data_IF_204814241364
#
_entry.id   IF_204814241364
#
_cell.length_a   1.000
_cell.length_b   1.000
_cell.length_c   1.000
_cell.angle_alpha   90.00
_cell.angle_beta   90.00
_cell.angle_gamma   90.00
#
_symmetry.space_group_name_H-M   'P 1'
#
loop_
_entity.id
_entity.type
_entity.pdbx_description
1 polymer ?
#
# COMPACT_ATOMS: atom_id res chain seq x y z
N UNK A 1 -14.30 -34.97 19.05
CA UNK A 1 -14.62 -33.80 18.85
C UNK A 1 -13.43 -33.59 17.59
N UNK A 2 -14.02 -33.60 16.10
CA UNK A 2 -13.10 -33.81 15.23
C UNK A 2 -12.85 -32.40 14.74
N UNK A 3 -11.54 -31.84 15.03
CA UNK A 3 -11.19 -30.39 14.31
C UNK A 3 -11.63 -30.25 12.97
N UNK A 4 -12.38 -29.19 12.06
CA UNK A 4 -12.82 -28.96 11.01
C UNK A 4 -11.92 -29.14 10.29
N UNK A 5 -11.51 -29.30 8.90
CA UNK A 5 -10.47 -29.30 8.01
C UNK A 5 -10.01 -27.96 7.80
N UNK A 6 -10.88 -26.95 8.11
CA UNK A 6 -10.82 -25.50 7.48
C UNK A 6 -9.85 -25.29 9.54
N UNK A 7 -9.73 -25.95 10.58
CA UNK A 7 -9.14 -25.60 11.36
C UNK A 7 -7.53 -26.04 11.20
N UNK A 8 -7.77 -27.70 10.78
CA UNK A 8 -6.76 -28.22 10.43
C UNK A 8 -5.49 -27.74 9.08
N UNK A 9 -6.23 -26.58 8.60
CA UNK A 9 -5.47 -26.40 6.90
C UNK A 9 -4.98 -24.65 8.02
N UNK A 10 -5.90 -23.90 8.72
CA UNK A 10 -5.18 -23.11 9.28
C UNK A 10 -4.18 -23.26 10.05
N UNK A 11 -4.02 -24.30 11.05
CA UNK A 11 -3.25 -24.55 11.82
C UNK A 11 -2.05 -25.11 11.18
N UNK A 12 -1.93 -25.59 10.36
CA UNK A 12 -1.22 -25.68 9.14
C UNK A 12 -0.33 -25.19 8.53
N UNK A 13 -0.58 -24.20 8.19
CA UNK A 13 -0.31 -22.75 7.29
C UNK A 13 0.16 -21.23 7.86
N UNK A 14 -0.27 -21.68 9.51
CA UNK A 14 -0.55 -20.76 10.21
C UNK A 14 1.00 -19.40 9.76
N UNK A 15 1.99 -20.66 10.09
CA UNK A 15 3.72 -20.18 9.69
C UNK A 15 3.97 -19.25 8.35
N UNK A 16 3.17 -19.96 7.67
CA UNK A 16 3.00 -18.99 6.07
C UNK A 16 1.86 -17.51 6.35
N UNK A 17 1.45 -17.30 7.06
CA UNK A 17 0.54 -15.96 7.01
C UNK A 17 1.27 -15.13 8.46
N UNK A 18 2.57 -15.94 8.96
CA UNK A 18 2.80 -14.82 10.08
C UNK A 18 3.66 -13.24 10.01
N UNK A 19 3.02 -12.21 10.14
CA UNK A 19 3.61 -10.99 10.38
C UNK A 19 4.92 -10.74 11.06
N UNK A 20 5.59 -10.30 10.36
CA UNK A 20 7.00 -9.96 11.29
C UNK A 20 6.58 -9.75 13.06
N UNK A 21 7.86 -9.83 13.46
CA UNK A 21 7.72 -8.75 14.60
C UNK A 21 7.56 -7.26 14.76
N UNK A 22 6.75 -6.95 15.99
CA UNK A 22 6.42 -5.23 15.76
C UNK A 22 7.57 -4.70 15.38
N UNK A 23 9.00 -5.09 16.41
CA UNK A 23 10.61 -4.33 15.93
C UNK A 23 10.59 -4.39 14.47
N UNK A 24 10.70 -5.81 14.19
CA UNK A 24 11.21 -6.17 12.76
C UNK A 24 10.00 -5.26 11.79
N UNK A 25 9.08 -5.04 11.99
CA UNK A 25 7.77 -3.90 11.32
C UNK A 25 8.48 -2.73 11.16
N UNK A 26 8.52 -2.16 12.39
CA UNK A 26 9.26 -0.63 12.74
C UNK A 26 10.70 -0.60 11.38
N UNK A 27 11.46 -1.96 11.69
CA UNK A 27 12.81 -1.44 11.03
C UNK A 27 12.19 -1.85 9.47
N UNK A 28 11.78 -2.92 9.11
CA UNK A 28 11.28 -3.11 7.66
C UNK A 28 10.92 -1.42 7.10
N UNK A 29 10.23 -0.95 8.16
CA UNK A 29 9.26 0.53 7.56
C UNK A 29 10.22 1.45 7.33
N UNK A 30 11.12 1.65 8.14
CA UNK A 30 12.05 2.73 8.14
C UNK A 30 13.44 2.30 6.75
N UNK A 31 13.58 0.98 6.67
CA UNK A 31 14.23 0.85 5.68
C UNK A 31 13.79 1.28 3.98
N UNK A 32 12.93 0.58 4.03
CA UNK A 32 11.59 0.96 2.82
C UNK A 32 11.63 2.06 2.94
N UNK A 33 10.79 2.82 3.80
CA UNK A 33 10.92 4.47 3.77
C UNK A 33 11.98 5.57 2.95
N UNK A 34 13.12 5.07 3.73
CA UNK A 34 14.77 5.28 3.35
C UNK A 34 15.13 5.32 1.62
N UNK A 35 14.82 3.91 1.61
CA UNK A 35 14.96 3.52 -0.27
C UNK A 35 14.35 4.11 -0.78
N UNK A 36 12.53 4.40 -1.00
CA UNK A 36 11.85 4.77 -1.41
C UNK A 36 12.00 6.86 -1.75
N UNK A 37 12.91 7.22 -0.39
CA UNK A 37 12.81 8.89 -0.30
C UNK A 37 13.97 8.80 -1.62
N UNK A 38 15.28 8.03 -0.83
CA UNK A 38 16.54 8.13 -1.97
C UNK A 38 16.06 7.35 -3.79
N UNK A 39 15.10 6.76 -3.48
CA UNK A 39 14.70 6.28 -5.08
C UNK A 39 14.02 7.78 -5.59
N UNK A 40 13.31 8.51 -5.19
CA UNK A 40 12.90 9.66 -5.63
C UNK A 40 13.57 10.86 -6.08
N UNK A 41 14.68 10.94 -5.04
CA UNK A 41 15.59 12.08 -5.20
C UNK A 41 16.80 11.30 -6.00
N UNK A 42 16.37 10.41 -7.23
CA UNK A 42 17.46 10.11 -8.00
C UNK A 42 18.82 9.43 -7.70
N UNK A 43 18.60 8.51 -6.13
CA UNK A 43 19.36 8.13 -5.74
C UNK A 43 20.40 8.71 -4.87
N UNK A 44 20.33 10.17 -4.97
CA UNK A 44 21.16 11.05 -3.81
C UNK A 44 20.26 11.01 -2.14
N UNK A 45 21.17 11.59 -1.49
CA UNK A 45 20.35 11.27 0.04
C UNK A 45 20.27 12.69 0.65
N UNK A 46 19.09 12.91 0.31
CA UNK A 46 18.90 14.08 0.68
C UNK A 46 17.69 14.24 2.35
N UNK A 47 18.84 15.06 3.44
CA UNK A 47 17.94 14.38 4.49
C UNK A 47 16.10 14.92 4.80
N UNK A 48 16.27 16.36 3.91
CA UNK A 48 14.57 16.61 4.26
C UNK A 48 14.12 15.64 3.58
N UNK A 49 13.93 14.81 2.32
CA UNK A 49 13.46 14.31 1.44
C UNK A 49 13.33 12.85 2.38
N UNK A 50 14.33 12.62 3.35
CA UNK A 50 14.32 11.45 3.43
C UNK A 50 13.33 11.18 5.04
N UNK A 51 13.34 12.19 5.97
CA UNK A 51 12.69 12.63 6.95
C UNK A 51 11.23 12.42 6.86
N UNK A 52 10.99 13.30 5.77
CA UNK A 52 9.28 13.77 5.09
C UNK A 52 9.20 12.06 4.97
N UNK A 53 10.07 11.13 3.84
CA UNK A 53 9.51 9.44 3.84
C UNK A 53 9.36 8.89 5.22
N UNK A 54 9.71 9.13 6.02
CA UNK A 54 9.80 8.33 7.16
C UNK A 54 8.63 9.07 7.94
N UNK A 55 8.51 10.23 8.32
CA UNK A 55 7.40 10.92 8.65
C UNK A 55 5.70 10.44 8.13
N UNK A 56 5.63 10.44 7.05
CA UNK A 56 4.27 10.07 6.00
C UNK A 56 4.19 8.62 6.28
N UNK A 57 5.33 7.68 6.48
CA UNK A 57 4.90 6.33 6.26
C UNK A 57 4.56 5.88 7.74
N UNK A 58 5.40 6.19 8.81
CA UNK A 58 4.90 6.18 9.88
C UNK A 58 3.46 7.12 10.62
N UNK A 59 3.05 7.85 9.85
CA UNK A 59 2.11 9.09 9.95
C UNK A 59 1.14 8.29 9.81
N UNK A 60 0.84 7.79 8.37
CA UNK A 60 -0.06 7.04 7.43
C UNK A 60 -0.69 5.95 8.21
N UNK A 61 0.71 5.10 9.05
CA UNK A 61 0.30 4.09 9.59
C UNK A 61 -0.56 4.24 10.81
N UNK A 62 -0.56 5.72 11.63
CA UNK A 62 -1.05 5.38 12.95
C UNK A 62 -2.20 6.33 13.17
N UNK A 63 -2.79 7.30 11.50
CA UNK A 63 -3.98 7.59 10.83
C UNK A 63 -4.58 6.52 10.33
N UNK A 64 -4.01 5.56 9.94
CA UNK A 64 -5.17 4.70 9.15
C UNK A 64 -5.55 3.92 10.12
N UNK A 65 -4.66 3.44 10.90
CA UNK A 65 -4.97 2.22 12.35
C UNK A 65 -6.39 3.01 13.01
N UNK A 66 -6.10 4.20 13.59
CA UNK A 66 -7.25 5.48 14.18
C UNK A 66 -8.61 5.33 13.43
N UNK A 67 -8.22 5.68 12.10
CA UNK A 67 -9.52 6.48 11.76
C UNK A 67 -10.23 4.98 11.41
N UNK A 68 -9.80 4.15 10.72
CA UNK A 68 -10.17 2.54 11.10
C UNK A 68 -11.04 2.11 11.74
N UNK A 69 -10.12 1.79 13.31
CA UNK A 69 -10.55 1.63 14.80
C UNK A 69 -12.09 2.80 14.60
N UNK A 70 -12.19 4.17 14.24
CA UNK A 70 -13.46 5.00 14.53
C UNK A 70 -14.53 4.61 13.80
N UNK A 71 -14.46 4.29 12.49
CA UNK A 71 -15.08 3.84 11.38
C UNK A 71 -15.51 2.36 12.32
N UNK A 72 -14.60 1.39 12.15
CA UNK A 72 -15.12 -0.38 12.63
C UNK A 72 -14.61 -0.70 13.73
N UNK A 73 -15.05 -0.34 15.08
CA UNK A 73 -14.39 -0.59 16.43
C UNK A 73 -14.21 -1.97 16.60
N UNK A 74 -15.09 -3.17 15.89
CA UNK A 74 -14.55 -4.24 15.75
C UNK A 74 -13.66 -4.78 14.90
N UNK A 75 -12.98 -4.01 14.02
CA UNK A 75 -11.95 -4.04 13.24
C UNK A 75 -11.43 -5.07 13.58
N UNK A 76 -10.37 -5.94 12.94
CA UNK A 76 -8.82 -6.64 13.50
C UNK A 76 -8.02 -5.39 12.94
N UNK A 77 -8.31 -4.66 12.70
CA UNK A 77 -6.72 -3.09 12.23
C UNK A 77 -6.19 -3.55 13.45
N UNK A 78 -4.64 -4.00 13.93
CA UNK A 78 -4.01 -4.01 14.73
C UNK A 78 -2.70 -3.19 14.48
N UNK A 79 -1.95 -2.06 15.08
CA UNK A 79 -0.89 -1.44 14.63
C UNK A 79 0.24 -2.26 13.62
N UNK A 80 0.56 -3.51 13.93
CA UNK A 80 0.70 -4.84 13.58
C UNK A 80 0.53 -5.05 11.59
N UNK A 81 -0.91 -5.23 11.92
CA UNK A 81 -1.69 -5.45 10.70
C UNK A 81 -1.56 -4.28 9.90
N UNK A 82 -1.82 -2.96 10.35
CA UNK A 82 -1.87 -2.03 9.26
C UNK A 82 -0.22 -1.46 9.03
N UNK A 83 0.62 -1.60 9.61
CA UNK A 83 2.18 -1.65 9.28
C UNK A 83 2.54 -2.05 8.30
N UNK A 84 1.88 -4.04 8.72
CA UNK A 84 2.39 -4.77 7.32
C UNK A 84 1.28 -4.10 5.58
N UNK A 85 0.33 -3.85 5.72
CA UNK A 85 -0.33 -3.35 4.92
C UNK A 85 0.25 -1.93 4.22
N UNK A 86 0.94 -0.55 4.91
CA UNK A 86 1.73 0.32 4.39
C UNK A 86 3.35 0.12 3.99
N UNK A 87 3.80 -0.96 4.64
CA UNK A 87 4.92 -1.52 4.12
C UNK A 87 5.07 -2.50 2.65
N UNK A 88 3.62 -3.18 2.70
CA UNK A 88 3.59 -3.59 1.36
C UNK A 88 2.81 -2.54 0.27
N UNK A 89 2.29 -0.99 0.45
CA UNK A 89 2.11 -0.06 -0.31
C UNK A 89 3.95 0.71 -0.42
N UNK A 90 4.69 0.85 0.44
CA UNK A 90 5.84 0.81 0.15
C UNK A 90 6.51 0.59 -0.65
N UNK A 91 6.67 -1.19 -0.62
CA UNK A 91 7.37 -1.82 -1.63
C UNK A 91 6.72 -1.85 -3.10
N UNK A 92 5.17 -1.89 -2.81
CA UNK A 92 4.84 -1.49 -4.51
C UNK A 92 5.84 -0.47 -5.24
N UNK A 93 5.41 0.79 -4.66
CA UNK A 93 6.13 2.06 -4.79
C UNK A 93 7.88 1.48 -5.53
N UNK A 94 8.72 0.94 -4.56
CA UNK A 94 9.69 1.05 -4.62
C UNK A 94 10.13 -0.01 -6.11
N UNK A 95 9.15 -1.61 -6.29
CA UNK A 95 9.05 -1.58 -7.42
C UNK A 95 8.59 -1.28 -9.11
N UNK A 96 7.66 -0.13 -8.19
CA UNK A 96 7.49 0.60 -9.82
C UNK A 96 8.76 1.82 -9.76
N UNK A 97 9.18 2.48 -9.57
CA UNK A 97 10.42 2.43 -9.27
C UNK A 97 11.90 1.73 -9.86
N UNK A 98 12.26 0.71 -9.26
CA UNK A 98 12.70 -0.48 -10.20
C UNK A 98 12.39 -0.86 -11.10
N UNK A 99 11.04 -0.93 -12.04
CA UNK A 99 10.64 -1.11 -13.00
C UNK A 99 11.16 0.53 -14.00
N UNK A 100 10.87 1.61 -13.66
CA UNK A 100 11.19 2.48 -14.37
C UNK A 100 13.12 2.48 -14.35
N UNK A 101 13.58 2.22 -13.09
CA UNK A 101 15.18 2.02 -14.00
C UNK A 101 15.07 1.27 -14.50
N UNK A 102 14.84 0.16 -14.68
CA UNK A 102 15.17 -1.30 -15.68
C UNK A 102 14.42 -0.10 -16.84
N UNK A 103 13.29 0.08 -17.23
CA UNK A 103 13.28 0.90 -18.88
C UNK A 103 14.11 2.01 -18.91
N UNK A 104 14.78 2.96 -18.15
CA UNK A 104 15.69 3.86 -18.29
C UNK A 104 16.82 3.60 -18.81
N UNK A 105 17.20 2.05 -18.33
CA UNK A 105 18.58 1.54 -18.76
C UNK A 105 18.24 0.93 -20.15
N UNK A 106 17.19 0.68 -21.02
CA UNK A 106 17.12 0.35 -22.24
C UNK A 106 16.23 1.25 -22.79
N UNK A 107 15.77 2.39 -22.62
CA UNK A 107 15.09 3.27 -23.41
C UNK A 107 15.72 4.54 -23.22
N UNK A 108 16.36 4.10 -22.42
CA UNK A 108 17.14 6.07 -21.83
C UNK A 108 16.38 7.24 -21.73
N UNK A 109 15.36 7.15 -21.57
CA UNK A 109 14.00 7.73 -21.31
C UNK A 109 13.70 7.91 -19.70
N UNK A 110 13.56 8.65 -19.14
CA UNK A 110 13.04 8.49 -17.27
C UNK A 110 11.23 9.09 -17.95
N UNK A 111 10.97 8.62 -17.14
CA UNK A 111 9.44 8.73 -16.92
C UNK A 111 8.99 8.73 -15.50
N UNK A 112 9.62 9.61 -15.08
CA UNK A 112 9.26 10.27 -12.87
C UNK A 112 8.04 10.19 -12.90
N UNK A 113 7.42 11.45 -13.75
CA UNK A 113 5.78 11.61 -13.04
C UNK A 113 5.28 10.19 -13.75
N UNK A 114 5.14 9.75 -14.53
CA UNK A 114 4.38 8.36 -15.12
C UNK A 114 4.56 7.38 -14.01
N UNK A 115 5.32 6.82 -13.62
CA UNK A 115 6.25 5.99 -12.67
C UNK A 115 5.37 6.48 -10.92
N UNK A 116 5.72 7.91 -10.80
CA UNK A 116 5.09 8.06 -9.38
C UNK A 116 3.57 8.19 -9.46
N UNK A 117 2.67 9.18 -10.81
CA UNK A 117 1.68 9.00 -10.60
C UNK A 117 1.11 7.48 -10.56
N UNK A 118 1.03 6.52 -11.40
CA UNK A 118 1.09 5.12 -11.26
C UNK A 118 1.28 4.45 -10.43
N UNK A 119 2.18 4.82 -9.57
CA UNK A 119 2.27 3.81 -8.53
C UNK A 119 1.84 4.19 -7.30
N UNK A 120 0.81 5.76 -7.21
CA UNK A 120 -0.36 5.77 -6.27
C UNK A 120 -0.78 5.31 -6.53
N UNK A 121 -1.41 5.05 -7.73
CA UNK A 121 -2.88 4.31 -8.33
C UNK A 121 -2.75 2.80 -7.63
N UNK A 122 -1.38 2.25 -7.92
CA UNK A 122 -1.13 0.25 -7.91
C UNK A 122 -1.51 0.23 -6.13
N UNK A 123 -1.18 1.79 -5.07
CA UNK A 123 -0.69 1.44 -3.76
C UNK A 123 -2.31 1.75 -3.53
N UNK A 124 -3.30 2.79 -3.85
CA UNK A 124 -4.26 2.89 -3.29
C UNK A 124 -5.11 1.48 -4.01
N UNK A 125 -4.90 1.02 -5.41
CA UNK A 125 -5.52 0.19 -5.54
C UNK A 125 -5.39 -1.40 -4.80
N UNK A 126 -4.26 -1.36 -4.42
CA UNK A 126 -3.75 -2.44 -3.73
C UNK A 126 -4.62 -2.31 -1.67
N UNK A 127 -4.49 -0.95 -1.12
CA UNK A 127 -4.62 -0.55 0.06
C UNK A 127 -5.87 -0.88 -0.05
N UNK A 128 -7.20 -0.34 -0.96
CA UNK A 128 -8.37 -0.50 -1.40
C UNK A 128 -8.68 -2.34 -1.17
N UNK A 129 -8.32 -2.83 -1.97
CA UNK A 129 -8.63 -4.10 -1.92
C UNK A 129 -8.18 -4.80 -0.30
N UNK A 130 -6.99 -4.19 0.20
CA UNK A 130 -7.28 -5.12 1.41
C UNK A 130 -7.64 -4.21 2.41
N UNK A 131 -7.84 -3.36 2.44
CA UNK A 131 -8.69 -2.21 3.53
C UNK A 131 -10.11 -2.97 3.63
N UNK A 132 -10.71 -2.91 2.51
CA UNK A 132 -12.02 -3.43 1.93
C UNK A 132 -11.83 -5.27 2.33
N UNK A 133 -10.88 -6.27 2.36
CA UNK A 133 -10.98 -7.45 2.52
C UNK A 133 -11.03 -7.82 3.61
N UNK A 134 -10.35 -6.73 4.57
CA UNK A 134 -9.33 -7.33 5.78
C UNK A 134 -10.34 -6.65 6.94
N UNK A 135 -10.26 -5.18 7.11
CA UNK A 135 -10.49 -4.21 8.06
C UNK A 135 -12.09 -3.16 8.13
N UNK A 136 -12.50 -3.07 6.64
CA UNK A 136 -14.10 -2.42 7.23
C UNK A 136 -14.48 -3.41 6.22
N UNK A 137 -16.22 -3.62 6.56
CA UNK A 137 -17.03 -4.25 5.80
C UNK A 137 -17.52 -3.45 4.49
N UNK A 138 -17.98 -1.83 5.16
CA UNK A 138 -18.64 -1.16 4.85
C UNK A 138 -17.75 -1.02 3.59
N UNK A 139 -18.27 -0.88 2.19
CA UNK A 139 -17.03 -0.47 0.90
C UNK A 139 -16.84 0.98 0.64
N UNK A 140 -17.80 1.99 1.29
CA UNK A 140 -18.02 3.05 1.57
C UNK A 140 -16.80 4.02 2.22
N UNK A 141 -15.86 3.26 3.08
CA UNK A 141 -15.32 3.87 3.88
C UNK A 141 -13.88 3.60 3.31
N UNK A 142 -13.74 2.14 2.88
CA UNK A 142 -12.75 1.29 2.40
C UNK A 142 -12.09 2.50 1.35
N UNK A 143 -12.39 3.18 0.45
CA UNK A 143 -12.12 4.55 -0.84
C UNK A 143 -11.15 5.45 0.06
N UNK A 144 -11.69 6.33 0.85
CA UNK A 144 -11.48 7.14 1.33
C UNK A 144 -9.88 7.23 2.76
N UNK A 145 -10.55 5.62 2.89
CA UNK A 145 -9.07 5.22 3.46
C UNK A 145 -7.80 4.86 3.09
N UNK A 146 -8.09 4.58 1.93
CA UNK A 146 -7.03 3.62 1.13
C UNK A 146 -6.01 5.07 0.05
N UNK A 147 -6.77 6.11 0.25
CA UNK A 147 -6.19 7.42 -0.46
C UNK A 147 -5.17 8.04 0.32
N UNK A 148 -5.14 7.53 1.55
CA UNK A 148 -3.82 8.36 2.66
C UNK A 148 -3.41 8.31 2.26
N UNK A 149 -2.86 6.86 2.83
CA UNK A 149 -1.03 6.84 2.45
C UNK A 149 -0.34 6.87 0.83
N UNK A 150 -0.96 6.31 -0.10
CA UNK A 150 -0.61 7.05 -1.53
C UNK A 150 -0.69 8.36 -1.93
N UNK A 151 -1.95 9.22 -0.83
CA UNK A 151 -1.35 10.62 -1.61
C UNK A 151 -0.44 11.70 -0.33
N UNK A 152 -0.15 11.35 0.70
CA UNK A 152 0.85 11.26 1.52
C UNK A 152 2.04 11.03 0.90
N UNK A 153 2.40 10.06 0.29
CA UNK A 153 3.61 9.96 -0.43
C UNK A 153 3.73 10.72 -1.78
N UNK A 154 2.60 11.04 -2.63
CA UNK A 154 2.69 11.55 -3.62
C UNK A 154 3.27 13.23 -3.43
N UNK A 155 2.28 13.37 -2.15
CA UNK A 155 2.58 14.60 -2.01
C UNK A 155 4.20 15.13 -2.17
N UNK A 156 4.45 14.65 -0.74
CA UNK A 156 6.29 14.53 -0.53
C UNK A 156 7.20 14.49 -1.54
N UNK A 157 6.66 13.34 -2.89
CA UNK A 157 7.50 13.06 -3.78
C UNK A 157 8.13 14.31 -4.75
N UNK A 158 7.57 15.51 -4.54
CA UNK A 158 7.90 16.93 -5.34
C UNK A 158 7.13 17.07 -6.55
N UNK A 159 6.22 15.93 -6.78
CA UNK A 159 5.39 15.97 -8.21
C UNK A 159 4.28 16.77 -8.10
N UNK A 160 3.82 17.51 -6.80
CA UNK A 160 2.54 18.21 -6.46
C UNK A 160 2.31 19.18 -7.64
N UNK A 161 3.37 20.05 -8.90
CA UNK A 161 2.58 20.23 -9.48
C UNK A 161 2.27 19.90 -11.08
N UNK A 162 2.08 18.77 -11.38
CA UNK A 162 2.15 18.14 -12.60
C UNK A 162 1.85 16.41 -12.05
N UNK A 163 1.09 15.36 -12.96
CA UNK A 163 0.68 14.57 -12.99
C UNK A 163 0.51 14.21 -14.44
N UNK A 164 0.94 13.01 -14.91
CA UNK A 164 1.05 12.16 -16.39
C UNK A 164 -0.72 11.72 -16.42
N UNK A 165 -1.23 12.36 -17.73
CA UNK A 165 -2.18 12.02 -17.96
C UNK A 165 -2.26 10.61 -18.27
N UNK A 166 -0.69 9.86 -19.15
CA UNK A 166 -0.63 8.66 -19.04
C UNK A 166 -0.72 7.65 -17.61
N UNK A 167 -0.11 7.94 -16.26
CA UNK A 167 -0.10 7.77 -15.33
C UNK A 167 -1.71 7.42 -14.92
N UNK A 168 -2.26 8.68 -15.25
CA UNK A 168 -3.70 8.28 -14.58
C UNK A 168 -4.29 7.47 -15.37
N UNK A 169 -4.51 7.33 -16.50
CA UNK A 169 -4.80 6.35 -17.36
C UNK A 169 -4.51 4.86 -17.30
N UNK A 170 -3.69 4.59 -17.04
CA UNK A 170 -3.35 3.17 -16.89
C UNK A 170 -3.95 3.10 -14.83
N UNK A 171 -3.21 3.97 -14.16
CA UNK A 171 -4.04 4.03 -13.08
C UNK A 171 -5.60 3.73 -12.76
N UNK A 172 -6.20 4.37 -13.77
CA UNK A 172 -7.65 4.17 -13.22
C UNK A 172 -7.98 2.86 -13.38
N UNK A 173 -7.44 2.14 -14.79
CA UNK A 173 -7.81 0.90 -15.25
C UNK A 173 -7.52 -0.29 -13.97
N UNK A 174 -6.19 0.01 -13.15
CA UNK A 174 -5.68 -0.51 -12.73
C UNK A 174 -6.87 -0.58 -10.48
N UNK A 175 -7.09 0.77 -11.04
CA UNK A 175 -8.77 0.63 -9.82
C UNK A 175 -9.68 0.13 -10.52
N UNK A 176 -10.31 0.34 -11.06
CA UNK A 176 -10.92 -0.09 -11.72
C UNK A 176 -11.14 -1.83 -11.59
N UNK A 177 -9.91 -2.73 -11.95
CA UNK A 177 -10.16 -3.90 -11.77
C UNK A 177 -9.86 -3.91 -10.05
N UNK A 178 -9.22 -3.39 -9.09
CA UNK A 178 -9.43 -3.18 -7.52
C UNK A 178 -10.93 -3.41 -7.50
N UNK A 179 -11.76 -2.56 -7.85
CA UNK A 179 -13.01 -2.25 -7.73
C UNK A 179 -14.14 -3.91 -8.30
N UNK A 180 -13.81 -4.59 -9.40
CA UNK A 180 -13.80 -5.31 -10.01
C UNK A 180 -13.54 -7.07 -8.98
N UNK A 181 -12.26 -6.78 -8.60
CA UNK A 181 -12.10 -7.74 -7.71
C UNK A 181 -12.45 -7.93 -6.32
N UNK A 182 -13.06 -6.49 -5.71
CA UNK A 182 -13.49 -6.77 -4.59
C UNK A 182 -14.80 -6.80 -4.82
N UNK A 183 -15.67 -6.56 -5.40
CA UNK A 183 -17.30 -6.66 -5.90
C UNK A 183 -17.16 -8.55 -6.22
N UNK A 184 -16.41 -9.45 -7.38
CA UNK A 184 -16.88 -10.28 -7.23
C UNK A 184 -16.56 -11.18 -6.03
N UNK A 185 -15.12 -10.88 -5.30
CA UNK A 185 -14.72 -11.44 -3.54
C UNK A 185 -15.92 -11.68 -2.73
N UNK A 186 -16.85 -10.48 -2.96
CA UNK A 186 -18.32 -10.29 -1.56
C UNK A 186 -19.21 -10.87 -2.29
N UNK A 187 -19.23 -10.85 -3.82
CA UNK A 187 -20.22 -12.04 -4.16
C UNK A 187 -19.94 -13.39 -3.71
N UNK A 188 -18.88 -13.97 -4.30
CA UNK A 188 -18.35 -15.17 -3.61
C UNK A 188 -18.89 -15.64 -2.50
N UNK A 189 -18.69 -14.45 -1.18
CA UNK A 189 -18.72 -14.43 0.53
C UNK A 189 -20.22 -14.63 0.84
N UNK A 190 -21.13 -14.15 -0.25
CA UNK A 190 -22.21 -14.43 -0.18
C UNK A 190 -23.21 -15.40 -0.41
N UNK A 191 -22.39 -16.52 -1.01
CA UNK A 191 -23.02 -18.00 -1.39
C UNK A 191 -22.74 -18.79 -0.65
N UNK A 192 -21.55 -18.32 0.68
CA UNK A 192 -21.23 -19.17 1.07
C UNK A 192 -21.61 -19.22 2.50
#
# INVERSE_FOLDING_TARGET
MSSSSTEELARRYRRLFSLPSSTSLVAYLGVSAVLLAISFDRLHLDLISTLLGLATTFTSTVVLQYLIKVVEPSSIATPRRVSAMILSGTLIWLFAVAAELFYVSLFKSVQNLVTITFGAFLVFAFELVVINGAFVEKTRFAGPLSIIHPTLVFLWSGTLARVSILGVGTGAIVVALAFVFIYKLKAIRTLT
#
